data_IF_399797740854
#
_entry.id   IF_399797740854
#
_cell.length_a   1.000
_cell.length_b   1.000
_cell.length_c   1.000
_cell.angle_alpha   90.00
_cell.angle_beta   90.00
_cell.angle_gamma   90.00
#
_symmetry.space_group_name_H-M   'P 1'
#
loop_
_entity.id
_entity.type
_entity.pdbx_description
1 polymer ?
#
# COMPACT_ATOMS: atom_id res chain seq x y z
N UNK A 1 26.58 -12.77 14.12
CA UNK A 1 25.58 -13.17 12.73
C UNK A 1 24.34 -12.03 13.09
N UNK A 2 23.68 -11.23 12.89
CA UNK A 2 22.50 -10.27 13.49
C UNK A 2 21.27 -10.89 12.91
N UNK A 3 20.60 -11.32 14.00
CA UNK A 3 19.05 -12.09 13.46
C UNK A 3 18.02 -11.42 13.88
N UNK A 4 16.82 -10.61 13.09
CA UNK A 4 15.47 -10.77 13.73
C UNK A 4 14.47 -11.22 13.47
N UNK A 5 13.55 -11.46 14.34
CA UNK A 5 12.33 -12.19 14.32
C UNK A 5 11.21 -11.18 14.93
N UNK A 6 10.04 -11.13 14.25
CA UNK A 6 9.29 -10.39 14.35
C UNK A 6 7.94 -11.74 14.38
N UNK A 7 7.68 -12.14 15.42
CA UNK A 7 6.54 -13.33 16.00
C UNK A 7 4.99 -12.20 16.34
N UNK A 8 4.16 -12.71 15.44
CA UNK A 8 2.77 -12.14 15.83
C UNK A 8 1.79 -12.99 16.83
N UNK A 9 1.47 -12.32 18.10
CA UNK A 9 0.74 -12.83 18.95
C UNK A 9 -0.43 -12.31 18.93
N UNK A 10 -1.04 -11.68 17.85
CA UNK A 10 -2.64 -10.81 18.18
C UNK A 10 -2.27 -10.77 16.58
N UNK A 11 -3.88 -10.98 16.16
CA UNK A 11 -4.16 -9.96 14.51
C UNK A 11 -5.31 -9.88 14.66
N UNK A 12 -5.59 -8.79 14.32
CA UNK A 12 -7.10 -8.23 13.69
C UNK A 12 -6.74 -8.28 12.02
N UNK A 13 -7.66 -9.11 11.48
CA UNK A 13 -7.80 -8.64 10.29
C UNK A 13 -7.95 -8.10 9.49
N UNK A 14 -8.54 -6.48 10.04
CA UNK A 14 -8.53 -5.38 9.34
C UNK A 14 -6.70 -4.65 9.37
N UNK A 15 -5.71 -5.02 9.92
CA UNK A 15 -4.89 -4.25 10.34
C UNK A 15 -3.86 -4.97 9.64
N UNK A 16 -2.89 -4.19 8.27
CA UNK A 16 -1.89 -4.54 8.05
C UNK A 16 -0.25 -4.75 8.61
N UNK A 17 -0.57 -6.21 8.70
CA UNK A 17 0.57 -7.13 9.62
C UNK A 17 1.89 -6.35 8.77
N UNK A 18 2.61 -6.05 7.60
CA UNK A 18 3.22 -6.23 7.07
C UNK A 18 3.91 -4.52 7.53
N UNK A 19 3.30 -3.91 7.49
CA UNK A 19 3.60 -2.55 8.14
C UNK A 19 3.86 -2.60 9.06
N UNK A 20 3.41 -2.89 10.03
CA UNK A 20 3.46 -3.10 11.50
C UNK A 20 4.69 -4.04 11.70
N UNK A 21 5.29 -5.14 11.05
CA UNK A 21 6.21 -6.12 11.52
C UNK A 21 7.47 -5.34 10.88
N UNK A 22 7.61 -4.84 9.97
CA UNK A 22 8.95 -3.95 9.98
C UNK A 22 9.16 -2.62 10.16
N UNK A 23 7.60 -1.71 10.90
CA UNK A 23 7.87 -0.65 12.06
C UNK A 23 8.25 -1.54 13.15
N UNK A 24 7.80 -2.55 13.63
CA UNK A 24 8.25 -3.31 15.10
C UNK A 24 9.67 -3.74 15.13
N UNK A 25 10.27 -4.45 13.51
CA UNK A 25 11.75 -4.77 13.52
C UNK A 25 12.52 -3.76 13.44
N UNK A 26 12.26 -2.62 12.97
CA UNK A 26 13.01 -1.31 12.75
C UNK A 26 12.87 -0.82 14.47
N UNK A 27 11.95 -0.66 15.21
CA UNK A 27 12.20 0.27 16.49
C UNK A 27 13.27 -1.22 17.32
N UNK A 28 12.66 -2.29 17.16
CA UNK A 28 13.38 -3.29 18.12
C UNK A 28 15.28 -3.22 17.64
N UNK A 29 15.81 -3.37 16.28
CA UNK A 29 17.07 -2.42 15.96
C UNK A 29 17.47 -1.70 16.48
N UNK A 30 16.46 -0.13 16.38
CA UNK A 30 16.80 0.94 16.81
C UNK A 30 17.39 1.18 18.32
N UNK A 31 16.54 0.22 19.37
CA UNK A 31 16.79 0.54 20.84
C UNK A 31 17.72 -0.79 21.07
N UNK A 32 18.52 -1.38 20.13
CA UNK A 32 19.32 -2.50 20.41
C UNK A 32 20.41 -1.86 20.52
N UNK A 33 21.70 -2.67 21.05
CA UNK A 33 23.14 -2.46 21.01
C UNK A 33 24.37 -2.69 19.59
N UNK A 34 22.99 -2.68 18.52
CA UNK A 34 23.64 -2.89 17.32
C UNK A 34 23.81 -1.37 16.21
N UNK A 35 25.07 -0.92 15.60
CA UNK A 35 25.05 0.29 15.75
C UNK A 35 23.88 0.77 14.01
N UNK A 36 22.71 1.14 14.43
CA UNK A 36 22.28 1.81 13.39
C UNK A 36 21.86 3.16 13.45
N UNK A 37 21.91 4.14 12.12
CA UNK A 37 21.84 5.65 12.34
C UNK A 37 20.95 6.52 12.82
N UNK A 38 19.61 5.31 12.08
CA UNK A 38 18.13 6.35 12.04
C UNK A 38 17.60 4.62 12.12
N UNK A 39 15.62 4.93 12.45
CA UNK A 39 14.64 4.14 12.52
C UNK A 39 13.95 4.39 11.12
N UNK A 40 14.24 2.90 10.44
CA UNK A 40 13.37 2.53 9.03
C UNK A 40 11.51 2.88 9.67
N UNK A 41 10.94 3.23 8.73
CA UNK A 41 9.50 3.69 8.98
C UNK A 41 8.95 2.91 7.26
N UNK A 42 7.99 2.07 7.65
CA UNK A 42 7.30 1.78 6.38
C UNK A 42 6.05 2.11 6.12
N UNK A 43 5.26 2.40 5.03
CA UNK A 43 3.57 2.81 5.08
C UNK A 43 3.20 2.11 3.64
N UNK A 44 2.15 1.92 3.61
CA UNK A 44 1.25 1.90 2.63
C UNK A 44 0.12 2.17 2.36
N UNK A 45 -0.17 2.78 0.78
CA UNK A 45 -1.00 3.69 -0.13
C UNK A 45 -1.63 3.20 -0.77
N UNK A 46 -2.68 3.30 -0.11
CA UNK A 46 -4.00 3.09 -1.67
C UNK A 46 -4.36 3.29 -2.59
N UNK A 47 -5.23 3.55 -3.93
CA UNK A 47 -6.02 4.33 -4.25
C UNK A 47 -7.47 4.07 -4.39
N UNK A 48 -8.08 4.69 -3.54
CA UNK A 48 -9.70 4.11 -3.66
C UNK A 48 -10.92 5.33 -4.09
N UNK A 49 -11.21 5.15 -4.89
CA UNK A 49 -12.81 6.16 -5.64
C UNK A 49 -11.61 7.47 -5.93
N UNK A 50 -10.32 6.94 -6.17
CA UNK A 50 -9.61 7.95 -7.30
C UNK A 50 -8.51 8.54 -6.10
N UNK A 51 -8.62 8.65 -4.91
CA UNK A 51 -8.07 9.08 -3.46
C UNK A 51 -7.01 8.11 -3.43
N UNK A 52 -5.75 8.67 -3.33
CA UNK A 52 -4.73 8.27 -2.23
C UNK A 52 -4.77 8.22 -0.92
N UNK A 53 -4.76 6.89 -0.39
CA UNK A 53 -4.92 6.60 1.28
C UNK A 53 -3.77 6.05 1.77
N UNK A 54 -3.38 6.88 2.88
CA UNK A 54 -2.08 6.25 3.80
C UNK A 54 -2.93 5.11 4.79
N UNK A 55 -1.97 4.33 4.85
CA UNK A 55 -2.21 3.08 5.43
C UNK A 55 -3.64 2.35 5.68
N UNK A 56 -3.95 2.30 4.31
CA UNK A 56 -5.78 1.59 4.16
C UNK A 56 -5.72 0.41 5.05
N UNK A 57 -6.79 0.03 5.69
CA UNK A 57 -7.32 -0.97 6.28
C UNK A 57 -7.20 -2.39 5.10
N UNK A 58 -7.20 -3.81 5.81
CA UNK A 58 -7.07 -4.98 4.31
C UNK A 58 -8.56 -4.56 3.63
N UNK A 59 -9.40 -4.43 4.32
CA UNK A 59 -10.90 -4.17 3.62
C UNK A 59 -11.09 -2.77 2.54
N UNK A 60 -10.39 -1.94 2.98
CA UNK A 60 -10.25 -0.82 2.34
C UNK A 60 -9.37 -1.00 0.96
N UNK A 61 -8.41 -2.11 1.54
CA UNK A 61 -7.50 -2.43 0.22
C UNK A 61 -7.60 -3.22 -0.90
N UNK A 62 -8.67 -3.76 -0.18
CA UNK A 62 -9.72 -4.89 -1.37
C UNK A 62 -10.07 -4.08 -2.34
N UNK A 63 -10.49 -2.60 -2.37
CA UNK A 63 -11.61 -1.63 -3.29
C UNK A 63 -10.51 -1.08 -3.75
N UNK A 64 -8.76 -0.98 -3.33
CA UNK A 64 -8.02 -0.61 -3.78
C UNK A 64 -7.47 -0.57 -5.57
N UNK A 65 -6.96 0.81 -6.52
CA UNK A 65 -6.53 0.08 -7.46
C UNK A 65 -5.10 0.47 -7.64
N UNK A 66 -4.18 0.43 -6.13
CA UNK A 66 -3.02 0.58 -6.34
C UNK A 66 -2.57 0.00 -4.92
N UNK A 67 -1.54 -0.99 -4.75
CA UNK A 67 -0.71 -0.76 -3.87
C UNK A 67 0.25 -0.85 -3.32
N UNK A 68 0.89 0.13 -2.86
CA UNK A 68 1.92 0.82 -2.66
C UNK A 68 2.87 0.62 -1.34
N UNK A 69 3.63 -0.17 -1.03
CA UNK A 69 4.32 -0.48 0.13
C UNK A 69 5.72 0.17 0.13
N UNK A 70 5.83 1.44 0.63
CA UNK A 70 7.32 1.91 0.65
C UNK A 70 7.93 2.19 2.27
N UNK A 71 9.53 2.00 2.42
CA UNK A 71 9.93 2.01 3.59
C UNK A 71 11.05 2.99 3.22
N UNK A 72 11.28 3.80 3.99
CA UNK A 72 12.59 4.48 3.96
C UNK A 72 13.09 5.27 5.58
N UNK A 73 13.55 6.30 5.70
CA UNK A 73 13.97 6.62 6.55
C UNK A 73 14.06 8.52 6.52
N UNK A 74 13.83 9.55 7.45
CA UNK A 74 13.65 10.51 7.09
C UNK A 74 12.83 11.33 6.01
N UNK A 75 13.63 11.75 5.08
CA UNK A 75 13.21 12.26 3.80
C UNK A 75 14.00 11.37 3.07
N UNK A 76 14.56 9.94 2.85
CA UNK A 76 15.03 8.93 2.15
C UNK A 76 14.29 8.00 1.53
N UNK A 77 13.55 7.68 0.75
CA UNK A 77 12.99 6.49 0.02
C UNK A 77 14.29 4.76 -0.40
N UNK A 78 14.28 4.28 0.66
CA UNK A 78 15.09 3.24 0.63
C UNK A 78 14.64 2.05 -0.32
N UNK A 79 12.82 2.08 -0.18
CA UNK A 79 12.41 0.60 -0.80
C UNK A 79 11.02 0.45 -1.41
N UNK A 80 10.97 0.34 -2.49
CA UNK A 80 9.31 0.22 -3.14
C UNK A 80 9.06 -1.00 -3.85
N UNK A 81 7.84 -1.97 -3.42
CA UNK A 81 7.16 -2.14 -3.46
C UNK A 81 5.71 -2.27 -3.82
N UNK A 82 4.75 -2.25 -5.23
CA UNK A 82 4.14 -1.44 -5.66
C UNK A 82 3.80 -2.73 -6.64
N UNK A 83 2.40 -2.77 -6.74
CA UNK A 83 1.48 -3.43 -8.10
C UNK A 83 0.15 -2.12 -8.23
N UNK A 84 -0.32 -2.15 -9.60
CA UNK A 84 -2.14 -2.16 -9.53
C UNK A 84 -2.93 -2.95 -9.68
N UNK A 85 -4.40 -2.86 -9.44
CA UNK A 85 -5.34 -4.06 -8.72
C UNK A 85 -6.14 -3.89 -10.17
N UNK A 86 -6.41 -4.34 -10.92
CA UNK A 86 -7.29 -4.76 -12.05
C UNK A 86 -9.05 -4.19 -11.57
N UNK A 87 -9.40 -3.07 -12.19
CA UNK A 87 -11.23 -3.01 -11.63
C UNK A 87 -12.11 -3.52 -12.95
N UNK A 88 -12.88 -4.50 -12.53
CA UNK A 88 -13.75 -5.05 -13.41
C UNK A 88 -15.36 -4.74 -13.35
N UNK A 89 -15.12 -4.26 -14.15
CA UNK A 89 -16.71 -3.52 -14.55
C UNK A 89 -17.31 -4.58 -15.31
N UNK A 90 -18.17 -5.54 -15.32
CA UNK A 90 -19.54 -5.70 -15.52
C UNK A 90 -20.51 -5.15 -16.25
N UNK A 91 -20.73 -5.36 -17.50
CA UNK A 91 -21.43 -4.61 -18.39
C UNK A 91 -22.36 -5.50 -19.48
N UNK A 92 -23.58 -5.16 -18.86
CA UNK A 92 -24.57 -5.68 -19.66
C UNK A 92 -24.83 -5.31 -21.27
N UNK A 93 -24.45 -5.68 -22.26
CA UNK A 93 -24.73 -5.21 -23.37
C UNK A 93 -25.81 -6.20 -24.05
N UNK A 94 -27.39 -5.11 -24.39
CA UNK A 94 -27.97 -5.36 -25.45
C UNK A 94 -28.11 -5.65 -27.15
N UNK A 95 -27.62 -6.80 -27.52
CA UNK A 95 -27.26 -7.07 -28.89
C UNK A 95 -28.81 -6.80 -29.41
N UNK A 96 -29.35 -5.91 -30.46
CA UNK A 96 -30.20 -6.14 -31.20
C UNK A 96 -30.03 -7.07 -32.28
N UNK A 97 -30.61 -8.55 -32.47
CA UNK A 97 -30.94 -9.51 -33.45
C UNK A 97 -31.78 -9.98 -34.03
N UNK A 98 -32.16 -10.16 -35.03
CA UNK A 98 -33.74 -10.09 -36.14
C UNK A 98 -34.35 -11.54 -35.77
N UNK A 99 -34.56 -11.93 -34.25
CA UNK A 99 -35.47 -12.86 -34.47
C UNK A 99 -35.49 -13.06 -32.40
N UNK A 100 -35.13 -12.07 -31.62
CA UNK A 100 -34.56 -12.38 -30.06
C UNK A 100 -33.53 -11.43 -30.08
N UNK A 101 -34.03 -10.48 -29.41
CA UNK A 101 -32.82 -9.93 -28.47
C UNK A 101 -31.65 -10.65 -26.98
N UNK A 102 -30.81 -10.69 -27.49
CA UNK A 102 -29.62 -11.32 -26.71
C UNK A 102 -29.35 -10.68 -26.12
N UNK A 103 -29.07 -10.90 -23.91
CA UNK A 103 -28.87 -10.05 -23.26
C UNK A 103 -27.31 -10.95 -23.18
N UNK A 104 -26.27 -10.31 -23.16
CA UNK A 104 -24.34 -10.96 -22.86
C UNK A 104 -24.18 -10.19 -21.78
N UNK A 105 -23.76 -10.44 -21.27
CA UNK A 105 -22.85 -10.40 -20.27
C UNK A 105 -21.12 -10.24 -20.49
N UNK A 106 -20.66 -9.05 -20.36
CA UNK A 106 -19.53 -8.47 -20.94
C UNK A 106 -18.56 -7.97 -19.96
N UNK A 107 -16.95 -8.95 -19.54
CA UNK A 107 -16.59 -8.12 -18.27
C UNK A 107 -15.64 -6.95 -18.94
N UNK A 108 -15.39 -5.99 -18.47
CA UNK A 108 -14.27 -4.76 -18.63
C UNK A 108 -13.33 -5.06 -17.89
N UNK A 109 -12.02 -4.83 -18.39
CA UNK A 109 -10.81 -4.69 -17.29
C UNK A 109 -10.21 -3.23 -17.78
N UNK A 110 -10.27 -2.82 -16.66
CA UNK A 110 -9.17 -1.43 -16.33
C UNK A 110 -7.56 -2.13 -15.69
N UNK A 111 -6.67 -1.60 -16.75
CA UNK A 111 -5.22 -2.10 -15.90
C UNK A 111 -5.08 -1.24 -15.15
N UNK A 112 -5.50 0.22 -15.04
CA UNK A 112 -5.30 1.01 -14.02
C UNK A 112 -4.07 1.92 -13.77
N UNK A 113 -3.16 2.18 -14.63
CA UNK A 113 -1.76 2.64 -15.24
C UNK A 113 -1.91 3.99 -14.17
N UNK A 114 -0.82 4.22 -14.03
CA UNK A 114 -0.86 5.20 -13.53
C UNK A 114 -0.23 6.53 -14.24
N UNK A 115 -0.26 7.51 -14.20
CA UNK A 115 0.25 8.61 -14.83
C UNK A 115 1.78 9.02 -14.00
N UNK A 116 3.12 9.53 -14.75
CA UNK A 116 3.95 10.16 -13.71
C UNK A 116 3.55 11.08 -12.77
N UNK A 117 2.72 12.02 -12.59
CA UNK A 117 2.54 12.52 -12.06
C UNK A 117 1.34 12.38 -10.99
N UNK A 118 0.74 11.44 -10.61
CA UNK A 118 -0.18 10.46 -10.03
C UNK A 118 1.20 9.52 -9.11
N UNK A 119 2.18 8.99 -9.18
CA UNK A 119 3.36 8.23 -9.13
C UNK A 119 3.50 9.14 -7.91
N UNK A 120 4.39 10.98 -8.61
CA UNK A 120 4.69 11.40 -7.71
C UNK A 120 3.66 12.10 -6.69
N UNK A 121 2.73 11.89 -6.48
CA UNK A 121 1.62 12.31 -5.41
C UNK A 121 1.83 11.11 -4.67
N UNK A 122 1.87 10.04 -4.96
CA UNK A 122 1.69 8.81 -4.06
C UNK A 122 2.56 8.80 -3.22
N UNK A 123 4.42 9.13 -4.18
CA UNK A 123 5.91 8.94 -3.39
C UNK A 123 5.70 10.12 -2.30
N UNK A 124 5.37 11.47 -2.85
CA UNK A 124 5.38 12.30 -1.76
C UNK A 124 4.48 12.33 -0.72
N UNK A 125 3.45 12.06 -0.88
CA UNK A 125 2.20 10.67 0.37
C UNK A 125 2.93 9.95 1.52
N UNK A 126 3.78 9.00 0.35
CA UNK A 126 4.61 7.96 1.21
C UNK A 126 5.80 8.76 2.19
N UNK A 127 6.64 9.80 1.45
CA UNK A 127 7.99 10.20 2.32
C UNK A 127 7.11 11.32 3.18
N UNK A 128 6.00 12.24 2.82
CA UNK A 128 6.22 12.50 3.95
C UNK A 128 5.51 12.13 5.17
N UNK A 129 4.94 10.78 4.77
CA UNK A 129 4.18 9.77 6.12
C UNK A 129 4.84 9.22 7.05
N UNK A 130 6.50 8.80 5.99
CA UNK A 130 7.71 8.25 6.32
C UNK A 130 8.61 9.52 7.12
N UNK A 131 8.74 10.68 7.12
CA UNK A 131 9.26 11.48 7.82
C UNK A 131 8.62 11.99 8.95
N UNK A 132 7.31 12.18 8.90
CA UNK A 132 6.82 12.27 10.35
C UNK A 132 6.93 10.94 11.67
N UNK A 133 6.92 9.37 10.25
CA UNK A 133 7.38 8.44 11.39
C UNK A 133 8.49 8.10 11.91
N UNK A 134 9.77 8.72 11.42
CA UNK A 134 11.04 8.97 11.04
C UNK A 134 10.84 9.65 13.11
N UNK A 135 10.60 11.00 12.45
CA UNK A 135 11.00 11.86 13.86
C UNK A 135 9.97 11.68 14.75
N UNK A 136 9.17 11.24 14.67
CA UNK A 136 8.42 10.27 15.82
C UNK A 136 8.91 9.26 16.94
N UNK A 137 9.28 8.86 16.26
CA UNK A 137 10.73 7.62 16.90
C UNK A 137 11.74 8.11 17.60
N UNK A 138 12.90 9.41 17.02
CA UNK A 138 13.69 9.91 17.77
C UNK A 138 13.23 11.15 18.91
N UNK A 139 12.05 11.49 18.68
CA UNK A 139 11.32 12.45 19.59
C UNK A 139 11.04 11.66 20.94
N UNK A 140 10.85 10.36 20.66
CA UNK A 140 10.34 9.16 21.63
C UNK A 140 11.14 8.92 23.13
#
# INVERSE_FOLDING_TARGET
PTQIVVMVLSADPKVDLQVMSLNAASVALYLSDIPMKAPVCSVRIGKIDGNFILNPNNEELQNSTLDLYVAGVKDELLMIEMRTLPDQKENEIFIEAPYADVLTRTTSQNMNELSEDEILEALNLAQKAILNGSNAYEEA
#
